data_IF_065295487164
#
_entry.id   IF_065295487164
#
_cell.length_a   1.000
_cell.length_b   1.000
_cell.length_c   1.000
_cell.angle_alpha   90.00
_cell.angle_beta   90.00
_cell.angle_gamma   90.00
#
_symmetry.space_group_name_H-M   'P 1'
#
loop_
_entity.id
_entity.type
_entity.pdbx_description
1 polymer ?
#
# COMPACT_ATOMS: atom_id res chain seq x y z
N UNK A 1 24.43 -10.00 10.85
CA UNK A 1 23.04 -10.39 11.04
C UNK A 1 22.37 -9.53 12.11
N UNK A 2 23.17 -9.10 13.10
CA UNK A 2 22.61 -8.36 14.22
C UNK A 2 22.17 -6.96 13.79
N UNK A 3 22.94 -6.31 12.91
CA UNK A 3 22.66 -4.93 12.56
C UNK A 3 21.57 -4.77 11.51
N UNK A 4 21.24 -5.84 10.77
CA UNK A 4 20.05 -5.79 9.92
C UNK A 4 18.79 -6.00 10.74
N UNK A 5 18.89 -6.75 11.84
CA UNK A 5 17.76 -6.87 12.76
C UNK A 5 17.58 -5.61 13.59
N UNK A 6 18.67 -4.91 13.90
CA UNK A 6 18.58 -3.68 14.68
C UNK A 6 17.85 -2.59 13.90
N UNK A 7 18.23 -2.39 12.64
CA UNK A 7 17.54 -1.43 11.80
C UNK A 7 16.08 -1.81 11.61
N UNK A 8 15.81 -3.09 11.44
CA UNK A 8 14.44 -3.55 11.31
C UNK A 8 13.65 -3.27 12.59
N UNK A 9 14.28 -3.53 13.75
CA UNK A 9 13.62 -3.21 15.02
C UNK A 9 13.39 -1.72 15.18
N UNK A 10 14.26 -0.90 14.60
CA UNK A 10 14.03 0.55 14.59
C UNK A 10 12.80 0.90 13.77
N UNK A 11 12.47 0.09 12.77
CA UNK A 11 11.32 0.38 11.91
C UNK A 11 10.01 0.10 12.63
N UNK A 12 9.88 -1.06 13.27
CA UNK A 12 8.68 -1.35 14.04
C UNK A 12 8.46 -0.32 15.15
N UNK A 13 9.55 0.19 15.74
CA UNK A 13 9.43 1.21 16.76
C UNK A 13 8.77 2.46 16.21
N UNK A 14 9.18 2.89 15.01
CA UNK A 14 8.54 4.04 14.37
C UNK A 14 7.09 3.74 14.02
N UNK A 15 6.83 2.54 13.47
CA UNK A 15 5.47 2.16 13.13
C UNK A 15 4.61 2.04 14.39
N UNK A 16 5.17 1.44 15.45
CA UNK A 16 4.43 1.30 16.70
C UNK A 16 4.07 2.66 17.28
N UNK A 17 5.02 3.59 17.29
CA UNK A 17 4.75 4.92 17.81
C UNK A 17 3.71 5.65 16.96
N UNK A 18 3.82 5.51 15.64
CA UNK A 18 2.85 6.16 14.75
C UNK A 18 1.45 5.56 14.93
N UNK A 19 1.36 4.26 15.16
CA UNK A 19 0.06 3.63 15.38
C UNK A 19 -0.56 4.10 16.69
N UNK A 20 0.24 4.18 17.76
CA UNK A 20 -0.27 4.65 19.03
C UNK A 20 -0.74 6.10 18.95
N UNK A 21 -0.12 6.90 18.08
CA UNK A 21 -0.60 8.24 17.87
C UNK A 21 -1.97 8.26 17.19
N UNK A 22 -2.09 7.58 16.05
CA UNK A 22 -3.36 7.52 15.34
C UNK A 22 -4.48 6.99 16.23
N UNK A 23 -4.15 6.09 17.15
CA UNK A 23 -5.15 5.61 18.10
C UNK A 23 -5.78 6.76 18.87
N UNK A 24 -4.95 7.61 19.47
CA UNK A 24 -5.46 8.66 20.34
C UNK A 24 -6.18 9.75 19.55
N UNK A 25 -5.64 10.15 18.39
CA UNK A 25 -6.30 11.16 17.59
C UNK A 25 -7.65 10.68 17.06
N UNK A 26 -7.83 9.35 16.93
CA UNK A 26 -9.10 8.83 16.43
C UNK A 26 -10.18 8.88 17.50
N UNK A 27 -9.87 8.51 18.75
CA UNK A 27 -10.85 8.65 19.82
C UNK A 27 -11.13 10.12 20.10
N UNK A 28 -10.16 11.01 19.86
CA UNK A 28 -10.40 12.43 20.04
C UNK A 28 -11.49 12.92 19.07
N UNK A 29 -11.39 12.50 17.80
CA UNK A 29 -12.45 12.81 16.85
C UNK A 29 -13.75 12.14 17.26
N UNK A 30 -13.67 10.91 17.76
CA UNK A 30 -14.86 10.22 18.24
C UNK A 30 -15.51 10.96 19.40
N UNK A 31 -14.69 11.53 20.29
CA UNK A 31 -15.21 12.28 21.43
C UNK A 31 -15.93 13.54 20.98
N UNK A 32 -15.32 14.28 20.06
CA UNK A 32 -15.90 15.51 19.53
C UNK A 32 -17.11 15.27 18.62
N UNK A 33 -17.71 14.08 18.62
CA UNK A 33 -18.77 13.81 17.65
C UNK A 33 -18.22 13.89 16.25
N UNK A 34 -18.99 14.54 15.37
CA UNK A 34 -18.41 14.93 14.10
C UNK A 34 -17.50 16.14 14.27
N UNK A 35 -17.96 17.13 15.04
CA UNK A 35 -17.26 18.40 15.08
C UNK A 35 -17.31 19.04 13.71
N UNK A 36 -16.16 19.50 13.24
CA UNK A 36 -16.03 19.94 11.86
C UNK A 36 -15.79 18.71 10.99
N UNK A 37 -16.71 18.43 10.07
CA UNK A 37 -16.53 17.29 9.18
C UNK A 37 -15.25 17.42 8.37
N UNK A 38 -14.85 18.65 8.05
CA UNK A 38 -13.59 18.86 7.35
C UNK A 38 -12.41 18.43 8.21
N UNK A 39 -12.51 18.63 9.54
CA UNK A 39 -11.46 18.19 10.44
C UNK A 39 -11.18 16.70 10.30
N UNK A 40 -12.23 15.87 10.37
CA UNK A 40 -12.04 14.43 10.27
C UNK A 40 -11.61 14.03 8.86
N UNK A 41 -12.20 14.66 7.83
CA UNK A 41 -11.84 14.32 6.46
C UNK A 41 -10.38 14.66 6.17
N UNK A 42 -9.90 15.79 6.70
CA UNK A 42 -8.48 16.13 6.52
C UNK A 42 -7.58 15.26 7.38
N UNK A 43 -8.09 14.75 8.50
CA UNK A 43 -7.29 13.88 9.36
C UNK A 43 -7.16 12.48 8.79
N UNK A 44 -8.27 11.93 8.26
CA UNK A 44 -8.21 10.59 7.67
C UNK A 44 -7.27 10.55 6.47
N UNK A 45 -7.37 11.56 5.60
CA UNK A 45 -6.54 11.60 4.40
C UNK A 45 -5.06 11.65 4.75
N UNK A 46 -4.71 12.30 5.86
CA UNK A 46 -3.31 12.39 6.25
C UNK A 46 -2.80 11.08 6.84
N UNK A 47 -3.63 10.43 7.66
CA UNK A 47 -3.20 9.19 8.32
C UNK A 47 -3.17 8.01 7.36
N UNK A 48 -3.97 8.03 6.29
CA UNK A 48 -3.85 7.00 5.27
C UNK A 48 -2.51 7.08 4.56
N UNK A 49 -1.95 8.28 4.43
CA UNK A 49 -0.62 8.43 3.86
C UNK A 49 0.43 7.96 4.86
N UNK A 50 0.14 8.03 6.15
CA UNK A 50 1.05 7.49 7.15
C UNK A 50 1.11 5.97 7.07
N UNK A 51 -0.05 5.31 6.96
CA UNK A 51 -0.07 3.87 6.74
C UNK A 51 0.51 3.51 5.38
N UNK A 52 0.45 4.43 4.42
CA UNK A 52 1.13 4.25 3.15
C UNK A 52 2.62 4.00 3.36
N UNK A 53 3.27 4.88 4.12
CA UNK A 53 4.70 4.74 4.37
C UNK A 53 5.01 3.41 5.06
N UNK A 54 4.15 2.99 5.99
CA UNK A 54 4.43 1.79 6.77
C UNK A 54 4.46 0.55 5.89
N UNK A 55 3.43 0.39 5.03
CA UNK A 55 3.38 -0.79 4.17
C UNK A 55 4.52 -0.81 3.17
N UNK A 56 5.02 0.37 2.76
CA UNK A 56 6.12 0.42 1.80
C UNK A 56 7.43 -0.02 2.44
N UNK A 57 7.69 0.41 3.68
CA UNK A 57 8.91 -0.04 4.36
C UNK A 57 8.89 -1.55 4.58
N UNK A 58 7.74 -2.10 4.97
CA UNK A 58 7.66 -3.53 5.27
C UNK A 58 7.90 -4.37 4.03
N UNK A 59 7.38 -3.95 2.87
CA UNK A 59 7.59 -4.71 1.65
C UNK A 59 9.05 -4.72 1.23
N UNK A 60 9.77 -3.61 1.45
CA UNK A 60 11.19 -3.59 1.14
C UNK A 60 11.97 -4.55 2.03
N UNK A 61 11.61 -4.64 3.31
CA UNK A 61 12.25 -5.61 4.19
C UNK A 61 11.79 -7.02 3.88
N UNK A 62 10.56 -7.18 3.38
CA UNK A 62 10.07 -8.49 2.99
C UNK A 62 10.79 -9.05 1.77
N UNK A 63 11.36 -8.17 0.93
CA UNK A 63 12.18 -8.64 -0.18
C UNK A 63 13.55 -9.12 0.28
N UNK A 64 13.98 -8.73 1.47
CA UNK A 64 15.24 -9.21 2.01
C UNK A 64 15.17 -10.69 2.34
N UNK A 65 16.34 -11.34 2.33
CA UNK A 65 16.46 -12.73 2.71
C UNK A 65 16.92 -12.90 4.14
N UNK A 66 17.13 -14.16 4.51
CA UNK A 66 17.57 -14.50 5.85
C UNK A 66 16.59 -14.16 6.95
N UNK A 67 15.33 -13.87 6.63
CA UNK A 67 14.34 -13.56 7.64
C UNK A 67 13.82 -14.83 8.29
N UNK A 68 13.63 -14.78 9.60
CA UNK A 68 13.07 -15.92 10.32
C UNK A 68 11.65 -16.18 9.82
N UNK A 69 11.29 -17.42 9.51
CA UNK A 69 9.95 -17.70 8.97
C UNK A 69 8.81 -17.10 9.79
N UNK A 70 8.88 -17.19 11.12
CA UNK A 70 7.81 -16.63 11.93
C UNK A 70 7.81 -15.11 11.90
N UNK A 71 9.00 -14.51 11.81
CA UNK A 71 9.07 -13.04 11.72
C UNK A 71 8.52 -12.55 10.40
N UNK A 72 8.76 -13.28 9.32
CA UNK A 72 8.23 -12.89 8.02
C UNK A 72 6.70 -12.93 8.01
N UNK A 73 6.12 -13.89 8.72
CA UNK A 73 4.67 -14.02 8.74
C UNK A 73 4.02 -12.88 9.51
N UNK A 74 4.67 -12.41 10.59
CA UNK A 74 4.13 -11.28 11.34
C UNK A 74 4.22 -9.99 10.53
N UNK A 75 5.31 -9.82 9.78
CA UNK A 75 5.43 -8.67 8.89
C UNK A 75 4.42 -8.76 7.74
N UNK A 76 4.19 -9.97 7.23
CA UNK A 76 3.19 -10.15 6.19
C UNK A 76 1.79 -9.84 6.70
N UNK A 77 1.50 -10.25 7.94
CA UNK A 77 0.20 -9.93 8.53
C UNK A 77 0.05 -8.43 8.74
N UNK A 78 1.11 -7.76 9.18
CA UNK A 78 1.06 -6.31 9.41
C UNK A 78 0.85 -5.56 8.10
N UNK A 79 1.62 -5.90 7.07
CA UNK A 79 1.48 -5.25 5.77
C UNK A 79 0.05 -5.41 5.23
N UNK A 80 -0.53 -6.60 5.39
CA UNK A 80 -1.92 -6.79 5.01
C UNK A 80 -2.84 -5.88 5.82
N UNK A 81 -2.57 -5.75 7.12
CA UNK A 81 -3.39 -4.90 7.97
C UNK A 81 -3.30 -3.44 7.56
N UNK A 82 -2.13 -3.01 7.07
CA UNK A 82 -1.96 -1.62 6.66
C UNK A 82 -2.81 -1.30 5.44
N UNK A 83 -2.80 -2.19 4.45
CA UNK A 83 -3.55 -1.94 3.22
C UNK A 83 -5.05 -1.84 3.50
N UNK A 84 -5.56 -2.69 4.39
CA UNK A 84 -6.98 -2.62 4.73
C UNK A 84 -7.27 -1.34 5.51
N UNK A 85 -6.31 -0.85 6.29
CA UNK A 85 -6.51 0.40 7.01
C UNK A 85 -6.53 1.59 6.07
N UNK A 86 -5.66 1.59 5.05
CA UNK A 86 -5.68 2.64 4.04
C UNK A 86 -7.03 2.66 3.34
N UNK A 87 -7.66 1.49 3.17
CA UNK A 87 -9.01 1.43 2.62
C UNK A 87 -10.00 2.13 3.52
N UNK A 88 -10.10 1.70 4.78
CA UNK A 88 -11.09 2.24 5.69
C UNK A 88 -10.87 3.72 5.96
N UNK A 89 -9.62 4.18 5.89
CA UNK A 89 -9.35 5.60 6.03
C UNK A 89 -9.94 6.39 4.86
N UNK A 90 -9.96 5.79 3.66
CA UNK A 90 -10.54 6.46 2.51
C UNK A 90 -12.06 6.42 2.55
N UNK A 91 -12.65 5.29 2.97
CA UNK A 91 -14.09 5.22 3.10
C UNK A 91 -14.61 6.17 4.17
N UNK A 92 -13.81 6.41 5.21
CA UNK A 92 -14.21 7.36 6.25
C UNK A 92 -14.02 8.80 5.80
N UNK A 93 -13.01 9.07 4.97
CA UNK A 93 -12.79 10.43 4.49
C UNK A 93 -13.89 10.86 3.53
N UNK A 94 -14.32 9.96 2.64
CA UNK A 94 -15.37 10.29 1.71
C UNK A 94 -16.72 10.46 2.41
N UNK A 95 -16.96 9.69 3.48
CA UNK A 95 -18.19 9.86 4.23
C UNK A 95 -18.20 11.15 5.03
N UNK A 96 -17.02 11.61 5.49
CA UNK A 96 -16.93 12.89 6.16
C UNK A 96 -16.99 14.05 5.17
N UNK A 97 -16.49 13.85 3.95
CA UNK A 97 -16.62 14.89 2.93
C UNK A 97 -18.06 15.05 2.48
N UNK A 98 -18.79 13.93 2.34
CA UNK A 98 -20.21 14.02 2.00
C UNK A 98 -21.02 14.61 3.15
N UNK A 99 -20.59 14.39 4.39
CA UNK A 99 -21.30 14.98 5.53
C UNK A 99 -21.00 16.46 5.69
N UNK A 100 -19.82 16.92 5.25
CA UNK A 100 -19.49 18.34 5.33
C UNK A 100 -20.34 19.15 4.35
N UNK A 101 -20.46 18.67 3.12
CA UNK A 101 -21.19 19.42 2.10
C UNK A 101 -22.70 19.32 2.32
N UNK A 102 -23.18 18.15 2.71
CA UNK A 102 -24.63 17.93 2.84
C UNK A 102 -25.17 18.30 4.21
N UNK A 103 -24.44 17.98 5.27
CA UNK A 103 -25.07 17.91 6.57
C UNK A 103 -25.95 16.70 6.71
N UNK A 104 -25.73 15.68 5.88
CA UNK A 104 -26.57 14.50 5.83
C UNK A 104 -26.47 13.71 7.12
N UNK A 105 -27.63 13.30 7.66
CA UNK A 105 -27.64 12.48 8.86
C UNK A 105 -27.17 11.05 8.56
N UNK A 106 -27.36 10.59 7.32
CA UNK A 106 -26.87 9.26 6.95
C UNK A 106 -25.37 9.28 6.71
N UNK A 107 -24.87 10.31 6.03
CA UNK A 107 -23.43 10.48 5.88
C UNK A 107 -22.75 10.72 7.23
N UNK A 108 -23.49 11.20 8.22
CA UNK A 108 -22.96 11.34 9.57
C UNK A 108 -22.73 9.98 10.22
N UNK A 109 -23.79 9.16 10.27
CA UNK A 109 -23.66 7.83 10.85
C UNK A 109 -22.72 6.95 10.05
N UNK A 110 -22.68 7.12 8.72
CA UNK A 110 -21.76 6.35 7.90
C UNK A 110 -20.32 6.76 8.14
N UNK A 111 -20.08 8.05 8.43
CA UNK A 111 -18.73 8.49 8.76
C UNK A 111 -18.32 8.01 10.15
N UNK A 112 -19.29 7.82 11.05
CA UNK A 112 -18.98 7.34 12.39
C UNK A 112 -18.68 5.84 12.40
N UNK A 113 -19.45 5.06 11.63
CA UNK A 113 -19.17 3.63 11.53
C UNK A 113 -17.80 3.37 10.90
N UNK A 114 -17.47 4.11 9.84
CA UNK A 114 -16.15 3.95 9.22
C UNK A 114 -15.04 4.48 10.14
N UNK A 115 -15.34 5.49 10.95
CA UNK A 115 -14.38 5.92 11.97
C UNK A 115 -14.16 4.84 13.01
N UNK A 116 -15.23 4.19 13.47
CA UNK A 116 -15.10 3.16 14.49
C UNK A 116 -14.41 1.92 13.93
N UNK A 117 -14.69 1.57 12.66
CA UNK A 117 -14.03 0.43 12.05
C UNK A 117 -12.54 0.68 11.86
N UNK A 118 -12.17 1.91 11.47
CA UNK A 118 -10.76 2.25 11.37
C UNK A 118 -10.08 2.23 12.73
N UNK A 119 -10.82 2.49 13.81
CA UNK A 119 -10.24 2.42 15.14
C UNK A 119 -9.91 0.99 15.53
N UNK A 120 -10.80 0.04 15.22
CA UNK A 120 -10.55 -1.36 15.55
C UNK A 120 -9.35 -1.89 14.79
N UNK A 121 -9.19 -1.49 13.53
CA UNK A 121 -8.02 -1.91 12.76
C UNK A 121 -6.74 -1.31 13.32
N UNK A 122 -6.82 -0.11 13.92
CA UNK A 122 -5.64 0.52 14.48
C UNK A 122 -5.22 -0.12 15.81
N UNK A 123 -6.17 -0.68 16.56
CA UNK A 123 -5.82 -1.40 17.77
C UNK A 123 -4.94 -2.61 17.45
N UNK A 124 -5.35 -3.41 16.46
CA UNK A 124 -4.59 -4.60 16.10
C UNK A 124 -3.32 -4.25 15.35
N UNK A 125 -3.27 -3.10 14.69
CA UNK A 125 -2.02 -2.66 14.08
C UNK A 125 -0.93 -2.43 15.10
N UNK A 126 -1.26 -1.73 16.20
CA UNK A 126 -0.30 -1.55 17.28
C UNK A 126 0.03 -2.86 17.96
N UNK A 127 -0.97 -3.76 18.08
CA UNK A 127 -0.73 -5.04 18.71
C UNK A 127 0.18 -5.92 17.86
N UNK A 128 0.03 -5.86 16.53
CA UNK A 128 0.89 -6.65 15.66
C UNK A 128 2.30 -6.08 15.60
N UNK A 129 2.41 -4.74 15.59
CA UNK A 129 3.73 -4.12 15.64
C UNK A 129 4.41 -4.36 16.98
N UNK A 130 3.62 -4.54 18.05
CA UNK A 130 4.20 -4.87 19.35
C UNK A 130 4.74 -6.28 19.35
N UNK A 131 3.95 -7.24 18.88
CA UNK A 131 4.40 -8.63 18.86
C UNK A 131 5.59 -8.82 17.93
N UNK A 132 5.59 -8.13 16.78
CA UNK A 132 6.71 -8.23 15.86
C UNK A 132 7.98 -7.68 16.49
N UNK A 133 7.90 -6.50 17.12
CA UNK A 133 9.06 -5.93 17.80
C UNK A 133 9.52 -6.83 18.95
N UNK A 134 8.60 -7.53 19.59
CA UNK A 134 8.98 -8.45 20.66
C UNK A 134 9.74 -9.65 20.11
N UNK A 135 9.32 -10.17 18.97
CA UNK A 135 10.01 -11.33 18.38
C UNK A 135 11.43 -10.96 17.98
N UNK A 136 11.61 -9.80 17.35
CA UNK A 136 12.95 -9.35 16.98
C UNK A 136 13.81 -9.17 18.22
N UNK A 137 13.22 -8.64 19.29
CA UNK A 137 13.98 -8.46 20.53
C UNK A 137 14.43 -9.78 21.11
N UNK A 138 13.65 -10.85 20.92
CA UNK A 138 14.09 -12.17 21.34
C UNK A 138 15.24 -12.66 20.50
N UNK A 139 15.20 -12.43 19.18
CA UNK A 139 16.29 -12.81 18.30
C UNK A 139 17.57 -12.02 18.58
N UNK A 140 17.47 -10.91 19.29
CA UNK A 140 18.64 -10.10 19.65
C UNK A 140 19.18 -10.50 21.02
N UNK B 1 -18.06 -21.19 -2.51
CA UNK B 1 -16.67 -20.88 -2.81
C UNK B 1 -16.53 -20.18 -4.15
N UNK B 2 -17.47 -20.45 -5.05
CA UNK B 2 -17.35 -19.99 -6.43
C UNK B 2 -17.45 -18.47 -6.51
N UNK B 3 -18.44 -17.88 -5.84
CA UNK B 3 -18.63 -16.43 -5.92
C UNK B 3 -17.37 -15.67 -5.55
N UNK B 4 -16.71 -16.09 -4.46
CA UNK B 4 -15.47 -15.43 -4.04
C UNK B 4 -14.36 -15.60 -5.08
N UNK B 5 -14.31 -16.76 -5.75
CA UNK B 5 -13.35 -16.92 -6.83
C UNK B 5 -13.76 -16.15 -8.08
N UNK B 6 -15.07 -16.03 -8.33
CA UNK B 6 -15.54 -15.21 -9.44
C UNK B 6 -15.14 -13.75 -9.24
N UNK B 7 -15.28 -13.23 -8.01
CA UNK B 7 -14.73 -11.93 -7.69
C UNK B 7 -13.23 -11.91 -7.98
N UNK B 8 -12.48 -12.77 -7.28
CA UNK B 8 -11.02 -12.80 -7.40
C UNK B 8 -10.59 -12.78 -8.87
N UNK B 9 -11.13 -13.71 -9.67
CA UNK B 9 -10.75 -13.77 -11.08
C UNK B 9 -11.03 -12.46 -11.80
N UNK B 10 -12.11 -11.77 -11.43
CA UNK B 10 -12.41 -10.47 -12.03
C UNK B 10 -11.38 -9.41 -11.67
N UNK B 11 -10.68 -9.58 -10.54
CA UNK B 11 -9.67 -8.60 -10.15
C UNK B 11 -8.29 -8.92 -10.70
N UNK B 12 -7.91 -10.19 -10.82
CA UNK B 12 -6.66 -10.51 -11.51
C UNK B 12 -6.68 -10.00 -12.94
N UNK B 13 -7.83 -10.06 -13.60
CA UNK B 13 -7.94 -9.56 -14.96
C UNK B 13 -7.66 -8.07 -15.02
N UNK B 14 -8.21 -7.30 -14.08
CA UNK B 14 -7.96 -5.87 -14.04
C UNK B 14 -6.51 -5.58 -13.68
N UNK B 15 -5.94 -6.33 -12.74
CA UNK B 15 -4.55 -6.12 -12.36
C UNK B 15 -3.62 -6.52 -13.49
N UNK B 16 -3.87 -7.67 -14.12
CA UNK B 16 -3.09 -8.08 -15.28
C UNK B 16 -3.19 -7.06 -16.41
N UNK B 17 -4.40 -6.54 -16.64
CA UNK B 17 -4.59 -5.54 -17.69
C UNK B 17 -3.75 -4.31 -17.43
N UNK B 18 -3.84 -3.74 -16.22
CA UNK B 18 -3.07 -2.55 -15.90
C UNK B 18 -1.57 -2.85 -15.91
N UNK B 19 -1.18 -4.04 -15.45
CA UNK B 19 0.21 -4.45 -15.50
C UNK B 19 0.77 -4.38 -16.91
N UNK B 20 0.02 -4.90 -17.89
CA UNK B 20 0.45 -4.86 -19.28
C UNK B 20 0.39 -3.45 -19.84
N UNK B 21 -0.52 -2.62 -19.33
CA UNK B 21 -0.57 -1.24 -19.78
C UNK B 21 0.61 -0.43 -19.29
N UNK B 22 1.03 -0.67 -18.05
CA UNK B 22 2.21 0.03 -17.53
C UNK B 22 3.46 -0.36 -18.31
N UNK B 23 3.59 -1.64 -18.67
CA UNK B 23 4.79 -2.13 -19.34
C UNK B 23 5.07 -1.35 -20.62
N UNK B 24 4.02 -1.03 -21.39
CA UNK B 24 4.21 -0.31 -22.64
C UNK B 24 4.51 1.16 -22.40
N UNK B 25 3.81 1.79 -21.47
CA UNK B 25 4.00 3.22 -21.22
C UNK B 25 5.39 3.52 -20.67
N UNK B 26 5.96 2.62 -19.87
CA UNK B 26 7.32 2.83 -19.37
C UNK B 26 8.33 2.70 -20.50
N UNK B 27 8.17 1.69 -21.37
CA UNK B 27 9.06 1.56 -22.52
C UNK B 27 8.90 2.71 -23.49
N UNK B 28 7.70 3.29 -23.58
CA UNK B 28 7.51 4.49 -24.38
C UNK B 28 8.30 5.65 -23.79
N UNK B 29 8.28 5.80 -22.47
CA UNK B 29 9.08 6.82 -21.80
C UNK B 29 10.55 6.48 -21.74
N UNK B 30 10.98 5.37 -22.32
CA UNK B 30 12.39 5.02 -22.42
C UNK B 30 12.98 5.41 -23.77
N UNK B 31 12.28 5.13 -24.86
CA UNK B 31 12.71 5.63 -26.17
C UNK B 31 12.72 7.16 -26.17
N UNK B 32 11.61 7.77 -25.77
CA UNK B 32 11.58 9.19 -25.46
C UNK B 32 12.37 9.39 -24.18
N UNK B 33 13.62 9.85 -24.31
CA UNK B 33 14.53 9.91 -23.18
C UNK B 33 14.15 10.89 -22.08
N UNK B 34 12.89 10.83 -21.64
CA UNK B 34 12.37 11.77 -20.63
C UNK B 34 12.71 13.22 -20.96
N UNK B 35 12.57 13.56 -22.25
CA UNK B 35 12.81 14.94 -22.66
C UNK B 35 11.97 15.92 -21.87
N UNK B 36 10.69 15.60 -21.70
CA UNK B 36 9.82 16.33 -20.77
C UNK B 36 9.80 15.55 -19.46
N UNK B 37 10.76 15.85 -18.59
CA UNK B 37 10.81 15.20 -17.29
C UNK B 37 9.55 15.44 -16.47
N UNK B 38 8.81 16.50 -16.78
CA UNK B 38 7.54 16.76 -16.10
C UNK B 38 6.51 15.69 -16.44
N UNK B 39 6.34 15.40 -17.73
CA UNK B 39 5.40 14.36 -18.15
C UNK B 39 5.73 13.02 -17.51
N UNK B 40 7.02 12.72 -17.36
CA UNK B 40 7.42 11.49 -16.69
C UNK B 40 6.99 11.50 -15.23
N UNK B 41 7.26 12.60 -14.53
CA UNK B 41 6.90 12.71 -13.12
C UNK B 41 5.40 12.56 -12.92
N UNK B 42 4.60 13.22 -13.76
CA UNK B 42 3.16 13.05 -13.70
C UNK B 42 2.73 11.64 -14.12
N UNK B 43 3.57 10.94 -14.89
CA UNK B 43 3.25 9.59 -15.30
C UNK B 43 3.50 8.58 -14.18
N UNK B 44 4.58 8.79 -13.41
CA UNK B 44 4.87 7.87 -12.30
C UNK B 44 3.86 8.02 -11.18
N UNK B 45 3.42 9.26 -10.91
CA UNK B 45 2.49 9.47 -9.80
C UNK B 45 1.14 8.84 -10.08
N UNK B 46 0.69 8.87 -11.33
CA UNK B 46 -0.60 8.26 -11.66
C UNK B 46 -0.55 6.74 -11.64
N UNK B 47 0.62 6.16 -11.94
CA UNK B 47 0.74 4.71 -11.97
C UNK B 47 0.99 4.13 -10.58
N UNK B 48 1.60 4.90 -9.68
CA UNK B 48 1.74 4.43 -8.30
C UNK B 48 0.40 4.34 -7.61
N UNK B 49 -0.54 5.24 -7.93
CA UNK B 49 -1.89 5.13 -7.39
C UNK B 49 -2.62 3.93 -7.98
N UNK B 50 -2.36 3.62 -9.25
CA UNK B 50 -2.98 2.44 -9.86
C UNK B 50 -2.57 1.17 -9.13
N UNK B 51 -1.28 1.01 -8.85
CA UNK B 51 -0.82 -0.13 -8.05
C UNK B 51 -1.36 -0.09 -6.64
N UNK B 52 -1.75 1.07 -6.13
CA UNK B 52 -2.30 1.14 -4.79
C UNK B 52 -3.71 0.56 -4.74
N UNK B 53 -4.52 0.79 -5.77
CA UNK B 53 -5.83 0.17 -5.83
C UNK B 53 -5.72 -1.35 -5.93
N UNK B 54 -4.63 -1.85 -6.50
CA UNK B 54 -4.45 -3.30 -6.65
C UNK B 54 -4.14 -3.95 -5.32
N UNK B 55 -3.03 -3.53 -4.68
CA UNK B 55 -2.61 -4.14 -3.42
C UNK B 55 -3.70 -4.00 -2.35
N UNK B 56 -4.43 -2.88 -2.36
CA UNK B 56 -5.49 -2.70 -1.40
C UNK B 56 -6.66 -3.66 -1.65
N UNK B 57 -6.93 -3.97 -2.92
CA UNK B 57 -8.01 -4.91 -3.23
C UNK B 57 -7.61 -6.34 -2.87
N UNK B 58 -6.33 -6.69 -3.08
CA UNK B 58 -5.88 -8.04 -2.75
C UNK B 58 -5.90 -8.30 -1.25
N UNK B 59 -5.49 -7.32 -0.45
CA UNK B 59 -5.46 -7.50 1.00
C UNK B 59 -6.85 -7.66 1.57
N UNK B 60 -7.85 -7.00 0.99
CA UNK B 60 -9.23 -7.19 1.45
C UNK B 60 -9.71 -8.61 1.17
N UNK B 61 -9.40 -9.14 -0.01
CA UNK B 61 -9.77 -10.52 -0.31
C UNK B 61 -8.88 -11.50 0.44
N UNK B 62 -7.66 -11.11 0.76
CA UNK B 62 -6.76 -11.97 1.53
C UNK B 62 -7.28 -12.23 2.94
N UNK B 63 -8.19 -11.39 3.43
CA UNK B 63 -8.77 -11.59 4.76
C UNK B 63 -10.19 -12.15 4.70
N UNK B 64 -10.70 -12.45 3.50
CA UNK B 64 -12.01 -13.07 3.40
C UNK B 64 -12.02 -14.48 3.97
N UNK B 65 -10.92 -15.21 3.80
CA UNK B 65 -10.83 -16.57 4.27
C UNK B 65 -11.30 -17.58 3.24
N UNK B 66 -11.09 -18.85 3.56
CA UNK B 66 -11.46 -19.91 2.66
C UNK B 66 -10.62 -19.98 1.39
N UNK B 67 -9.47 -19.32 1.38
CA UNK B 67 -8.59 -19.32 0.21
C UNK B 67 -7.67 -20.53 0.25
N UNK B 68 -7.43 -21.10 -0.94
CA UNK B 68 -6.51 -22.22 -1.03
C UNK B 68 -5.11 -21.78 -0.64
N UNK B 69 -4.34 -22.63 0.05
CA UNK B 69 -3.00 -22.20 0.50
C UNK B 69 -2.09 -21.73 -0.63
N UNK B 70 -2.11 -22.42 -1.77
CA UNK B 70 -1.26 -22.00 -2.89
C UNK B 70 -1.78 -20.71 -3.50
N UNK B 71 -3.11 -20.54 -3.55
CA UNK B 71 -3.68 -19.30 -4.05
C UNK B 71 -3.42 -18.14 -3.09
N UNK B 72 -3.39 -18.41 -1.79
CA UNK B 72 -3.15 -17.35 -0.81
C UNK B 72 -1.73 -16.80 -0.94
N UNK B 73 -0.75 -17.67 -1.15
CA UNK B 73 0.63 -17.20 -1.25
C UNK B 73 0.84 -16.39 -2.51
N UNK B 74 0.31 -16.85 -3.64
CA UNK B 74 0.45 -16.11 -4.89
C UNK B 74 -0.09 -14.70 -4.77
N UNK B 75 -1.21 -14.55 -4.04
CA UNK B 75 -1.75 -13.22 -3.77
C UNK B 75 -0.80 -12.39 -2.91
N UNK B 76 -0.13 -13.05 -1.96
CA UNK B 76 0.76 -12.33 -1.04
C UNK B 76 2.03 -11.86 -1.75
N UNK B 77 2.55 -12.65 -2.69
CA UNK B 77 3.71 -12.22 -3.46
C UNK B 77 3.33 -11.08 -4.40
N UNK B 78 2.12 -11.10 -4.97
CA UNK B 78 1.70 -10.03 -5.85
C UNK B 78 1.52 -8.72 -5.10
N UNK B 79 0.77 -8.76 -3.99
CA UNK B 79 0.55 -7.53 -3.20
C UNK B 79 1.87 -6.99 -2.69
N UNK B 80 2.79 -7.86 -2.26
CA UNK B 80 4.12 -7.41 -1.88
C UNK B 80 4.85 -6.77 -3.07
N UNK B 81 4.61 -7.29 -4.27
CA UNK B 81 5.29 -6.75 -5.44
C UNK B 81 4.79 -5.35 -5.79
N UNK B 82 3.48 -5.11 -5.64
CA UNK B 82 2.94 -3.80 -5.97
C UNK B 82 3.48 -2.72 -5.04
N UNK B 83 3.65 -3.05 -3.75
CA UNK B 83 4.15 -2.06 -2.80
C UNK B 83 5.58 -1.65 -3.14
N UNK B 84 6.43 -2.61 -3.51
CA UNK B 84 7.78 -2.28 -3.94
C UNK B 84 7.75 -1.47 -5.24
N UNK B 85 6.75 -1.71 -6.09
CA UNK B 85 6.62 -0.91 -7.31
C UNK B 85 6.15 0.51 -7.01
N UNK B 86 5.29 0.68 -6.00
CA UNK B 86 4.84 2.01 -5.62
C UNK B 86 6.02 2.85 -5.12
N UNK B 87 6.92 2.23 -4.36
CA UNK B 87 8.08 2.95 -3.87
C UNK B 87 9.05 3.29 -4.99
N UNK B 88 9.16 2.42 -6.00
CA UNK B 88 10.04 2.71 -7.13
C UNK B 88 9.47 3.82 -8.02
N UNK B 89 8.14 3.87 -8.15
CA UNK B 89 7.52 4.98 -8.86
C UNK B 89 7.71 6.30 -8.13
N UNK B 90 7.73 6.25 -6.79
CA UNK B 90 7.96 7.46 -6.01
C UNK B 90 9.39 7.97 -6.19
N UNK B 91 10.38 7.07 -6.15
CA UNK B 91 11.76 7.48 -6.37
C UNK B 91 11.97 8.03 -7.76
N UNK B 92 11.21 7.53 -8.75
CA UNK B 92 11.32 8.06 -10.10
C UNK B 92 10.52 9.34 -10.26
N UNK B 93 9.36 9.44 -9.60
CA UNK B 93 8.57 10.66 -9.67
C UNK B 93 9.33 11.85 -9.10
N UNK B 94 10.00 11.66 -7.97
CA UNK B 94 10.86 12.71 -7.42
C UNK B 94 12.00 13.01 -8.39
N UNK B 95 12.77 11.99 -8.76
CA UNK B 95 13.94 12.17 -9.62
C UNK B 95 13.62 13.00 -10.85
N UNK B 96 12.41 12.84 -11.40
CA UNK B 96 11.98 13.64 -12.53
C UNK B 96 11.54 15.05 -12.13
N UNK B 97 11.24 15.28 -10.85
CA UNK B 97 10.82 16.61 -10.40
C UNK B 97 12.01 17.56 -10.28
N UNK B 98 13.09 17.13 -9.62
CA UNK B 98 14.29 17.96 -9.56
C UNK B 98 14.98 18.08 -10.91
N UNK B 99 14.73 17.14 -11.82
CA UNK B 99 15.26 17.26 -13.18
C UNK B 99 14.47 18.25 -14.01
N UNK B 100 13.19 18.45 -13.69
CA UNK B 100 12.36 19.38 -14.44
C UNK B 100 12.54 20.82 -13.99
N UNK B 101 12.79 21.04 -12.70
CA UNK B 101 12.94 22.39 -12.17
C UNK B 101 14.37 22.85 -12.05
N UNK B 102 15.33 21.93 -11.88
CA UNK B 102 16.73 22.29 -11.75
C UNK B 102 17.57 21.89 -12.96
N UNK B 103 17.00 21.15 -13.92
CA UNK B 103 17.81 20.61 -15.00
C UNK B 103 18.65 19.45 -14.52
N UNK B 104 19.65 19.74 -13.67
CA UNK B 104 20.41 18.74 -12.94
C UNK B 104 21.20 17.79 -13.84
N UNK B 105 20.50 17.11 -14.76
CA UNK B 105 21.05 16.03 -15.60
C UNK B 105 21.38 14.81 -14.77
N UNK B 106 21.99 14.99 -13.59
CA UNK B 106 22.20 13.88 -12.69
C UNK B 106 20.88 13.31 -12.19
N UNK B 107 19.84 14.14 -12.09
CA UNK B 107 18.52 13.65 -11.75
C UNK B 107 17.84 13.00 -12.94
N UNK B 108 18.17 13.43 -14.16
CA UNK B 108 17.66 12.77 -15.36
C UNK B 108 18.22 11.36 -15.48
N UNK B 109 19.53 11.19 -15.23
CA UNK B 109 20.11 9.85 -15.27
C UNK B 109 19.58 8.98 -14.15
N UNK B 110 19.32 9.57 -12.98
CA UNK B 110 18.77 8.79 -11.87
C UNK B 110 17.33 8.39 -12.15
N UNK B 111 16.56 9.26 -12.82
CA UNK B 111 15.20 8.90 -13.20
C UNK B 111 15.19 7.83 -14.28
N UNK B 112 16.23 7.78 -15.11
CA UNK B 112 16.31 6.77 -16.16
C UNK B 112 16.40 5.37 -15.56
N UNK B 113 17.25 5.19 -14.55
CA UNK B 113 17.44 3.86 -13.98
C UNK B 113 16.30 3.47 -13.05
N UNK B 114 15.74 4.43 -12.31
CA UNK B 114 14.57 4.13 -11.49
C UNK B 114 13.39 3.69 -12.35
N UNK B 115 13.31 4.19 -13.58
CA UNK B 115 12.30 3.71 -14.52
C UNK B 115 12.66 2.34 -15.08
N UNK B 116 13.96 2.04 -15.22
CA UNK B 116 14.38 0.73 -15.67
C UNK B 116 14.10 -0.33 -14.61
N UNK B 117 14.36 -0.03 -13.34
CA UNK B 117 14.06 -0.97 -12.28
C UNK B 117 12.56 -1.17 -12.11
N UNK B 118 11.79 -0.08 -12.29
CA UNK B 118 10.33 -0.22 -12.28
C UNK B 118 9.84 -1.05 -13.45
N UNK B 119 10.56 -1.01 -14.57
CA UNK B 119 10.22 -1.86 -15.71
C UNK B 119 10.38 -3.33 -15.35
N UNK B 120 11.44 -3.67 -14.60
CA UNK B 120 11.67 -5.05 -14.21
C UNK B 120 10.57 -5.55 -13.27
N UNK B 121 10.19 -4.73 -12.28
CA UNK B 121 9.12 -5.11 -11.37
C UNK B 121 7.78 -5.23 -12.09
N UNK B 122 7.60 -4.46 -13.17
CA UNK B 122 6.33 -4.50 -13.90
C UNK B 122 6.19 -5.80 -14.69
N UNK B 123 7.29 -6.34 -15.20
CA UNK B 123 7.23 -7.61 -15.92
C UNK B 123 6.79 -8.74 -15.02
N UNK B 124 7.36 -8.83 -13.82
CA UNK B 124 7.02 -9.91 -12.90
C UNK B 124 5.65 -9.71 -12.26
N UNK B 125 5.20 -8.46 -12.13
CA UNK B 125 3.84 -8.22 -11.69
C UNK B 125 2.82 -8.77 -12.67
N UNK B 126 3.14 -8.72 -13.97
CA UNK B 126 2.26 -9.30 -14.97
C UNK B 126 2.36 -10.82 -15.00
N UNK B 127 3.56 -11.37 -14.79
CA UNK B 127 3.72 -12.82 -14.75
C UNK B 127 3.07 -13.42 -13.52
N UNK B 128 3.07 -12.69 -12.39
CA UNK B 128 2.41 -13.20 -11.19
C UNK B 128 0.90 -13.13 -11.31
N UNK B 129 0.37 -12.02 -11.84
CA UNK B 129 -1.06 -11.91 -12.05
C UNK B 129 -1.56 -12.94 -13.06
N UNK B 130 -0.70 -13.30 -14.03
CA UNK B 130 -1.09 -14.31 -15.01
C UNK B 130 -1.12 -15.70 -14.37
N UNK B 131 -0.11 -16.02 -13.54
CA UNK B 131 -0.09 -17.32 -12.88
C UNK B 131 -1.23 -17.44 -11.87
N UNK B 132 -1.51 -16.37 -11.13
CA UNK B 132 -2.59 -16.41 -10.14
C UNK B 132 -3.94 -16.52 -10.82
N UNK B 133 -4.13 -15.83 -11.95
CA UNK B 133 -5.36 -15.97 -12.71
C UNK B 133 -5.53 -17.38 -13.25
N UNK B 134 -4.43 -18.07 -13.55
CA UNK B 134 -4.51 -19.45 -14.00
C UNK B 134 -4.96 -20.37 -12.87
N UNK B 135 -4.44 -20.14 -11.66
CA UNK B 135 -4.78 -21.00 -10.53
C UNK B 135 -6.26 -20.88 -10.17
N UNK B 136 -6.81 -19.67 -10.24
CA UNK B 136 -8.23 -19.49 -9.97
C UNK B 136 -9.07 -20.16 -11.05
N UNK B 137 -8.66 -20.04 -12.30
CA UNK B 137 -9.43 -20.61 -13.41
C UNK B 137 -9.48 -22.12 -13.36
N UNK B 138 -8.41 -22.78 -12.90
CA UNK B 138 -8.45 -24.22 -12.71
C UNK B 138 -9.42 -24.61 -11.60
N UNK B 139 -9.45 -23.82 -10.51
CA UNK B 139 -10.34 -24.09 -9.40
C UNK B 139 -11.74 -23.57 -9.68
#
# INVERSE_FOLDING_TARGET
>A
EEEELEELAKELEKILRDEEGHLRKLKEALAEGLGDAEEAAELFRAESIDEMKHAEELAKLLKKGGLDPELRELLEELAELELVAINQYREAAEAAAEAAENGSEEARAAAREALEEALALELDGAKLARAALEAVEKLL
>B
EEEELEELAKELEKILRDEEGHLRKLKEALAEGLGDAEEAAELFRAESIDEMKHAEELAKLLKKGGLDPELRELLEELAELELVAINQYREAAEAAAEAAENGSEEARAAAREALEEALALELDGAKLARAALEAVEKLL
#
